data_IF_094015891909
#
_entry.id   IF_094015891909
#
_cell.length_a   1.000
_cell.length_b   1.000
_cell.length_c   1.000
_cell.angle_alpha   90.00
_cell.angle_beta   90.00
_cell.angle_gamma   90.00
#
_symmetry.space_group_name_H-M   'P 1'
#
loop_
_entity.id
_entity.type
_entity.pdbx_description
1 polymer ?
#
# COMPACT_ATOMS: atom_id res chain seq x y z
N UNK A 1 5.45 8.72 30.78
CA UNK A 1 5.99 7.99 29.53
C UNK A 1 5.72 6.97 29.04
N UNK A 2 5.55 7.07 27.69
CA UNK A 2 4.81 6.04 27.08
C UNK A 2 5.86 5.00 26.49
N UNK A 3 5.36 3.71 27.02
CA UNK A 3 6.22 2.87 26.88
C UNK A 3 6.46 2.42 25.35
N UNK A 4 7.27 3.12 24.42
CA UNK A 4 7.68 2.16 23.59
C UNK A 4 7.64 0.73 23.59
N UNK A 5 6.88 0.08 22.33
CA UNK A 5 6.64 -1.42 22.95
C UNK A 5 8.10 -1.44 21.64
N UNK A 6 9.08 -2.04 21.90
CA UNK A 6 9.65 -2.66 21.32
C UNK A 6 9.21 -3.78 20.29
N UNK A 7 8.95 -3.83 18.82
CA UNK A 7 8.38 -4.84 18.28
C UNK A 7 9.56 -5.79 17.66
N UNK A 8 9.89 -6.85 18.18
CA UNK A 8 10.80 -7.22 17.59
C UNK A 8 11.01 -7.59 16.46
N UNK A 9 11.55 -7.20 15.35
CA UNK A 9 11.60 -7.36 14.01
C UNK A 9 12.26 -8.35 13.78
N UNK A 10 11.39 -9.47 13.61
CA UNK A 10 11.79 -11.17 13.45
C UNK A 10 12.61 -11.25 12.21
N UNK A 11 13.96 -11.20 11.79
CA UNK A 11 14.96 -11.52 10.68
C UNK A 11 13.85 -11.54 9.64
N UNK A 12 12.78 -13.10 9.72
CA UNK A 12 11.62 -12.82 8.66
C UNK A 12 10.18 -12.97 9.45
N UNK A 13 9.48 -12.25 8.99
CA UNK A 13 8.11 -12.52 9.91
C UNK A 13 7.00 -14.01 8.94
N UNK A 14 7.82 -14.24 7.97
CA UNK A 14 7.05 -15.70 6.83
C UNK A 14 5.93 -15.28 6.27
N UNK A 15 5.55 -13.78 5.62
CA UNK A 15 4.97 -13.26 4.91
C UNK A 15 5.09 -13.57 3.61
N UNK A 16 4.55 -14.26 2.58
CA UNK A 16 4.46 -14.10 1.64
C UNK A 16 3.22 -13.24 0.79
N UNK A 17 3.99 -12.70 -0.45
CA UNK A 17 3.04 -11.65 -1.15
C UNK A 17 3.34 -11.78 -2.46
N UNK A 18 2.69 -10.95 -3.34
CA UNK A 18 2.90 -10.66 -4.92
C UNK A 18 2.93 -8.90 -4.90
N UNK A 19 3.87 -8.37 -4.31
CA UNK A 19 4.49 -6.92 -4.33
C UNK A 19 5.57 -6.58 -5.95
N UNK A 20 5.71 -7.82 -6.43
CA UNK A 20 7.06 -7.86 -7.08
C UNK A 20 5.92 -8.05 -8.85
N UNK A 21 5.26 -8.18 -9.26
CA UNK A 21 4.09 -8.39 -10.46
C UNK A 21 4.05 -9.97 -10.87
N UNK A 22 4.96 -10.89 -9.86
CA UNK A 22 4.34 -12.11 -10.24
C UNK A 22 3.23 -12.42 -10.16
N UNK A 23 2.76 -13.59 -10.93
CA UNK A 23 1.49 -14.53 -10.64
C UNK A 23 1.39 -15.54 -9.80
N UNK A 24 2.65 -15.75 -8.86
CA UNK A 24 2.73 -16.60 -7.70
C UNK A 24 3.35 -15.38 -6.34
N UNK A 25 3.31 -15.85 -5.10
CA UNK A 25 3.89 -15.52 -4.01
C UNK A 25 5.45 -15.39 -4.35
N UNK A 26 5.82 -14.17 -4.78
CA UNK A 26 7.39 -13.80 -5.18
C UNK A 26 7.76 -13.05 -4.03
N UNK A 27 6.91 -12.03 -2.75
CA UNK A 27 7.03 -11.24 -1.95
C UNK A 27 7.50 -12.01 -0.79
N UNK A 28 8.74 -11.84 -0.45
CA UNK A 28 9.49 -12.39 0.91
C UNK A 28 9.82 -11.31 1.90
N UNK A 29 9.08 -11.55 3.32
CA UNK A 29 9.53 -10.49 4.53
C UNK A 29 11.18 -10.74 4.81
N UNK A 30 11.98 -9.92 4.64
CA UNK A 30 13.27 -10.03 5.35
C UNK A 30 13.64 -8.36 6.35
N UNK A 31 13.86 -8.73 7.40
CA UNK A 31 13.90 -7.16 8.73
C UNK A 31 13.16 -6.84 8.71
N UNK A 32 11.97 -6.49 8.22
CA UNK A 32 10.69 -5.92 8.07
C UNK A 32 10.57 -5.66 6.68
N UNK A 33 11.08 -5.49 6.04
CA UNK A 33 11.24 -5.00 3.84
C UNK A 33 10.80 -6.32 3.06
N UNK A 34 10.31 -5.86 2.48
CA UNK A 34 10.13 -7.12 1.56
C UNK A 34 10.76 -7.10 0.19
N UNK A 35 11.41 -8.21 -0.19
CA UNK A 35 12.75 -8.51 -1.12
C UNK A 35 11.59 -9.61 -2.04
N UNK A 36 11.97 -9.33 -3.14
CA UNK A 36 12.09 -10.44 -4.30
C UNK A 36 12.52 -11.46 -4.47
N UNK A 37 11.74 -12.53 -3.87
CA UNK A 37 12.43 -14.50 -3.79
C UNK A 37 12.97 -14.99 -5.09
N UNK A 38 12.84 -14.50 -6.01
CA UNK A 38 13.66 -14.56 -7.58
C UNK A 38 14.54 -13.72 -8.16
N UNK A 39 14.64 -12.68 -7.00
CA UNK A 39 15.88 -11.67 -7.08
C UNK A 39 16.89 -12.37 -7.44
N UNK A 40 18.35 -11.92 -7.59
CA UNK A 40 19.56 -12.07 -7.05
C UNK A 40 19.84 -13.47 -7.71
N UNK A 41 21.05 -13.32 -7.10
CA UNK A 41 21.79 -15.28 -7.25
C UNK A 41 23.13 -15.31 -6.37
N UNK A 42 23.51 -16.63 -6.57
CA UNK A 42 24.35 -17.34 -4.88
C UNK A 42 23.16 -17.00 -3.85
N UNK A 43 22.53 -16.82 -3.43
CA UNK A 43 21.58 -17.11 -2.06
C UNK A 43 21.53 -15.07 -1.85
N UNK A 44 22.37 -14.50 -2.57
CA UNK A 44 21.58 -13.34 -2.58
C UNK A 44 20.37 -12.65 -3.27
N UNK A 45 19.33 -11.84 -2.20
CA UNK A 45 18.33 -11.11 -3.55
C UNK A 45 18.94 -9.57 -3.59
N UNK A 46 18.87 -9.34 -5.00
CA UNK A 46 18.97 -8.14 -5.87
C UNK A 46 18.04 -6.64 -5.87
N UNK A 47 16.23 -7.19 -5.79
CA UNK A 47 15.33 -6.18 -6.00
C UNK A 47 14.53 -6.93 -4.45
N UNK A 48 14.43 -5.20 -4.10
CA UNK A 48 13.51 -5.32 -2.70
C UNK A 48 14.46 -4.44 -1.68
N UNK A 49 14.12 -4.53 -0.39
CA UNK A 49 14.48 -3.63 0.73
C UNK A 49 13.86 -2.32 1.17
N UNK A 50 12.65 -1.54 -0.01
CA UNK A 50 12.14 -0.24 0.07
C UNK A 50 10.58 -0.50 0.95
N UNK A 51 10.18 -1.43 0.72
CA UNK A 51 8.51 -1.36 1.23
C UNK A 51 8.34 -2.26 2.33
N UNK A 52 8.07 -1.74 2.86
CA UNK A 52 8.24 -2.45 4.56
C UNK A 52 7.05 -3.79 4.69
N UNK A 53 7.27 -4.65 5.24
CA UNK A 53 6.06 -5.70 5.32
C UNK A 53 4.86 -5.57 5.81
N UNK A 54 4.10 -5.92 5.19
CA UNK A 54 2.29 -5.44 5.73
C UNK A 54 2.03 -6.24 6.84
N UNK A 55 2.83 -7.34 7.53
CA UNK A 55 2.52 -8.56 8.17
C UNK A 55 2.80 -7.92 9.71
N UNK A 56 4.45 -7.63 9.64
CA UNK A 56 5.19 -7.37 10.78
C UNK A 56 5.60 -5.25 10.86
N UNK A 57 5.43 -4.82 9.57
CA UNK A 57 5.63 -3.26 9.95
C UNK A 57 4.55 -2.64 8.98
N UNK A 58 3.36 -2.89 9.54
CA UNK A 58 1.58 -2.46 8.75
C UNK A 58 1.65 -0.96 9.17
N UNK A 59 1.83 0.19 10.09
CA UNK A 59 1.97 0.80 9.99
C UNK A 59 3.06 1.94 9.11
N UNK A 60 3.90 1.22 8.54
CA UNK A 60 4.79 1.85 7.88
C UNK A 60 4.97 1.16 6.09
N UNK A 61 3.77 -0.07 6.25
CA UNK A 61 3.21 -0.10 4.48
C UNK A 61 2.09 0.79 4.56
N UNK A 62 1.52 0.98 5.40
CA UNK A 62 -0.05 2.03 4.89
C UNK A 62 0.96 3.23 5.09
N UNK A 63 1.68 3.45 5.47
CA UNK A 63 2.65 5.25 5.20
C UNK A 63 3.30 5.09 3.71
N UNK A 64 3.53 3.87 3.91
CA UNK A 64 4.25 3.59 2.10
C UNK A 64 4.02 4.15 0.60
N UNK A 65 2.53 2.85 0.99
CA UNK A 65 1.49 2.63 -0.28
C UNK A 65 0.50 4.51 0.39
N UNK A 66 0.60 5.21 1.47
CA UNK A 66 -0.35 6.68 1.17
C UNK A 66 -0.48 7.03 -0.17
N UNK A 67 0.44 7.58 -0.66
CA UNK A 67 0.27 8.44 -2.02
C UNK A 67 -0.54 8.01 -3.01
N UNK A 68 -0.11 6.33 -3.36
CA UNK A 68 -0.93 5.57 -4.33
C UNK A 68 -2.49 5.96 -3.95
N UNK A 69 -2.57 5.42 -2.16
CA UNK A 69 -4.16 5.00 -1.91
C UNK A 69 -4.76 6.23 -2.37
N UNK A 70 -4.37 7.10 -2.08
CA UNK A 70 -4.74 9.04 -2.08
C UNK A 70 -4.87 9.30 -4.03
N UNK A 71 -4.08 8.71 -4.62
CA UNK A 71 -4.20 9.24 -6.34
C UNK A 71 -5.24 8.16 -6.81
N UNK A 72 -5.40 6.61 -6.45
CA UNK A 72 -6.24 5.78 -6.72
C UNK A 72 -8.03 6.47 -6.45
N UNK A 73 -7.88 7.94 -5.74
CA UNK A 73 -8.91 8.06 -5.15
C UNK A 73 -9.42 9.41 -6.08
N UNK A 74 -7.86 9.85 -5.98
CA UNK A 74 -8.16 11.09 -6.90
C UNK A 74 -8.88 10.85 -8.77
N UNK A 75 -8.17 9.43 -9.30
CA UNK A 75 -8.57 8.96 -9.96
C UNK A 75 -10.28 9.27 -10.37
N UNK A 76 -10.52 7.96 -9.31
CA UNK A 76 -11.75 8.04 -9.11
C UNK A 76 -12.79 9.32 -9.30
N UNK A 77 -12.57 9.69 -8.40
CA UNK A 77 -12.79 11.04 -8.34
C UNK A 77 -13.23 12.28 -9.63
N UNK A 78 -11.82 12.04 -10.41
CA UNK A 78 -12.27 12.86 -11.61
C UNK A 78 -12.67 12.26 -12.51
N UNK A 79 -13.03 10.84 -12.76
CA UNK A 79 -13.57 10.17 -13.50
C UNK A 79 -14.96 9.96 -13.39
N UNK A 80 -15.73 11.11 -11.76
CA UNK A 80 -17.01 10.96 -11.83
C UNK A 80 -17.58 9.84 -10.85
N UNK A 81 -16.62 8.62 -10.92
CA UNK A 81 -16.74 7.45 -10.06
C UNK A 81 -17.24 7.64 -9.23
N UNK A 82 -18.12 6.56 -8.25
CA UNK A 82 -18.30 6.52 -6.51
C UNK A 82 -17.05 5.53 -6.04
N UNK A 83 -16.38 6.39 -5.00
CA UNK A 83 -14.99 5.78 -4.27
C UNK A 83 -15.19 4.45 -3.85
N UNK A 84 -14.49 3.42 -4.52
CA UNK A 84 -14.15 2.19 -4.54
C UNK A 84 -12.81 2.20 -3.58
N UNK A 85 -12.55 1.24 -2.21
CA UNK A 85 -12.27 0.52 -1.63
C UNK A 85 -11.10 -0.32 -2.33
N UNK A 86 -10.15 0.10 -3.13
CA UNK A 86 -9.46 -0.19 -4.62
C UNK A 86 -8.00 0.13 -3.94
N UNK A 87 -6.63 -0.32 -4.48
CA UNK A 87 -5.52 -0.04 -4.38
C UNK A 87 -5.05 -1.21 -6.04
N UNK A 88 -4.10 -0.16 -6.30
CA UNK A 88 -3.38 -0.89 -7.87
C UNK A 88 -1.97 -2.04 -7.37
N UNK A 89 -2.44 -3.60 -7.60
CA UNK A 89 -1.79 -4.64 -7.01
C UNK A 89 -3.28 -5.23 -5.92
N UNK A 90 -3.77 -4.58 -5.45
CA UNK A 90 -4.58 -4.84 -4.62
C UNK A 90 -4.07 -4.66 -2.84
N UNK A 91 -4.90 -5.18 -1.87
CA UNK A 91 -4.26 -4.97 -0.51
C UNK A 91 -3.95 -6.58 -0.18
N UNK A 92 -2.83 -6.72 -0.02
CA UNK A 92 -2.78 -7.82 0.85
C UNK A 92 -3.57 -8.63 2.34
N UNK A 93 -4.08 -9.66 2.12
CA UNK A 93 -4.75 -10.16 3.19
C UNK A 93 -4.68 -10.06 4.15
N UNK A 94 -3.35 -9.57 4.64
CA UNK A 94 -2.96 -9.23 6.15
C UNK A 94 -3.47 -7.83 6.53
N UNK A 95 -3.50 -7.00 5.64
CA UNK A 95 -4.21 -5.85 5.58
C UNK A 95 -5.63 -5.59 5.16
N UNK A 96 -6.12 -6.69 4.40
CA UNK A 96 -8.22 -6.49 4.01
C UNK A 96 -8.31 -7.19 5.71
N UNK A 97 -8.11 -7.82 6.15
CA UNK A 97 -8.29 -8.83 7.34
C UNK A 97 -8.08 -7.41 8.89
N UNK A 98 -7.58 -6.60 8.46
CA UNK A 98 -7.65 -5.75 9.59
C UNK A 98 -8.25 -4.61 9.47
N UNK A 99 -9.44 -4.46 10.10
CA UNK A 99 -10.50 -3.40 10.28
C UNK A 99 -10.15 -1.93 10.05
N UNK A 100 -9.00 -2.02 11.30
CA UNK A 100 -8.49 -0.27 11.45
C UNK A 100 -7.56 0.35 10.03
N UNK A 101 -6.92 -0.42 9.72
CA UNK A 101 -5.86 -0.66 8.23
C UNK A 101 -6.83 -0.17 7.59
N UNK A 102 -8.03 -0.82 7.49
CA UNK A 102 -8.97 -1.12 6.21
C UNK A 102 -10.35 0.89 6.24
N UNK A 103 -10.32 0.82 7.63
CA UNK A 103 -10.93 2.18 8.04
C UNK A 103 -9.72 3.43 7.24
N UNK A 104 -8.45 3.15 7.35
CA UNK A 104 -7.93 4.44 7.11
C UNK A 104 -7.19 4.08 5.82
N UNK A 105 -7.38 3.17 5.04
CA UNK A 105 -7.54 3.70 3.99
C UNK A 105 -8.58 4.15 3.10
N UNK A 106 -9.46 3.51 3.38
CA UNK A 106 -11.09 4.48 2.75
C UNK A 106 -10.73 5.64 3.13
N UNK A 107 -10.47 6.07 4.23
CA UNK A 107 -10.85 7.85 4.38
C UNK A 107 -9.71 8.57 3.69
N UNK A 108 -8.22 7.20 3.15
CA UNK A 108 -7.39 8.25 2.34
C UNK A 108 -7.86 8.25 0.48
N UNK A 109 -8.63 7.19 0.55
CA UNK A 109 -9.67 6.78 -0.85
C UNK A 109 -10.61 8.37 -0.89
N UNK A 110 -11.03 8.12 0.33
CA UNK A 110 -12.04 9.50 -0.09
C UNK A 110 -11.93 10.85 -0.19
N UNK A 111 -10.50 11.13 0.45
CA UNK A 111 -9.77 12.32 0.59
C UNK A 111 -8.97 12.47 -0.74
N UNK A 112 -8.88 11.72 -1.79
CA UNK A 112 -8.63 11.94 -2.85
C UNK A 112 -9.43 12.28 -3.96
N UNK A 113 -10.59 10.87 -3.77
CA UNK A 113 -12.06 11.54 -4.52
C UNK A 113 -12.86 12.55 -4.72
N UNK A 114 -12.54 13.32 -3.32
CA UNK A 114 -12.95 14.88 -3.37
C UNK A 114 -11.90 16.18 -3.95
N UNK A 115 -10.67 15.42 -3.85
CA UNK A 115 -9.89 15.94 -4.54
C UNK A 115 -9.71 16.04 -6.61
N UNK A 116 -9.60 14.91 -6.50
CA UNK A 116 -10.35 14.75 -8.03
C UNK A 116 -11.25 15.29 -8.30
N UNK A 117 -12.66 15.10 -7.93
CA UNK A 117 -13.55 15.97 -8.53
C UNK A 117 -13.39 17.13 -8.44
N UNK A 118 -13.17 17.81 -7.57
CA UNK A 118 -13.03 19.61 -7.27
C UNK A 118 -11.82 19.89 -8.67
N UNK A 119 -10.95 18.86 -9.05
CA UNK A 119 -9.75 19.15 -10.02
C UNK A 119 -11.11 19.30 -11.45
N UNK A 120 -11.80 18.44 -11.70
CA UNK A 120 -12.39 18.01 -12.96
C UNK A 120 -13.85 19.24 -13.02
N UNK A 121 -13.99 19.97 -11.86
CA UNK A 121 -15.26 21.09 -12.00
C UNK A 121 -14.11 22.32 -12.30
N UNK A 122 -12.82 22.47 -11.86
CA UNK A 122 -12.56 23.78 -12.15
C UNK A 122 -11.93 23.76 -13.65
N UNK A 123 -11.40 22.46 -14.27
CA UNK A 123 -11.26 22.23 -15.71
C UNK A 123 -12.60 22.64 -16.83
N UNK A 124 -13.39 22.17 -15.71
CA UNK A 124 -15.13 22.56 -17.06
C UNK A 124 -15.17 23.72 -16.45
N UNK A 125 -14.92 24.48 -15.48
CA UNK A 125 -15.42 25.61 -15.20
C UNK A 125 -14.03 26.43 -16.06
N UNK A 126 -13.16 26.41 -16.54
CA UNK A 126 -12.15 26.51 -17.13
C UNK A 126 -12.32 27.02 -18.70
N UNK A 127 -12.98 25.99 -19.07
CA UNK A 127 -13.32 25.59 -20.59
C UNK A 127 -14.79 25.87 -20.79
N UNK A 128 -15.63 26.15 -20.16
CA UNK A 128 -17.25 26.68 -20.03
C UNK A 128 -17.13 28.27 -20.59
#
# INVERSE_FOLDING_TARGET
MAKRKIVQVQTSCGYQGYEFGAHYPDSVCIDGELWDADSGFEGYLSNGGDIPCPQCCRAEWLAYYRPEIIEVGEEQGYEGETPKTVKHGGFPEVIRGDIDAMRKARRWIKRGWYRGRKERQKEEAEYA
#
